data_IF_048968282344
#
_entry.id   IF_048968282344
#
_cell.length_a   1.000
_cell.length_b   1.000
_cell.length_c   1.000
_cell.angle_alpha   90.00
_cell.angle_beta   90.00
_cell.angle_gamma   90.00
#
_symmetry.space_group_name_H-M   'P 1'
#
loop_
_entity.id
_entity.type
_entity.pdbx_description
1 polymer ?
#
# COMPACT_ATOMS: atom_id res chain seq x y z
N UNK A 1 16.87 -19.11 -41.33
CA UNK A 1 15.25 -19.48 -41.77
C UNK A 1 14.78 -19.88 -40.40
N UNK A 2 13.53 -19.56 -40.19
CA UNK A 2 13.02 -19.92 -38.87
C UNK A 2 12.67 -20.80 -38.46
N UNK A 3 12.81 -21.57 -37.26
CA UNK A 3 12.89 -22.60 -36.95
C UNK A 3 11.35 -23.14 -36.13
N UNK A 4 10.23 -23.43 -36.44
CA UNK A 4 9.49 -23.28 -35.82
C UNK A 4 8.66 -24.72 -35.03
N UNK A 5 9.57 -26.09 -35.78
CA UNK A 5 9.52 -27.15 -34.75
C UNK A 5 10.32 -27.18 -33.32
N UNK A 6 10.80 -26.19 -33.12
CA UNK A 6 11.60 -26.06 -31.98
C UNK A 6 10.59 -24.95 -30.83
N UNK A 7 9.55 -24.85 -31.08
CA UNK A 7 8.83 -23.96 -30.01
C UNK A 7 7.68 -24.68 -29.43
N UNK A 8 7.49 -24.52 -27.80
CA UNK A 8 6.44 -25.65 -26.96
C UNK A 8 5.19 -25.53 -27.13
N UNK A 9 5.08 -24.82 -27.93
CA UNK A 9 3.73 -23.90 -28.48
C UNK A 9 3.35 -24.18 -29.86
N UNK A 10 2.19 -24.89 -30.28
CA UNK A 10 1.96 -25.05 -31.65
C UNK A 10 1.12 -23.62 -32.31
N UNK A 11 1.04 -23.46 -33.14
CA UNK A 11 1.32 -22.06 -33.97
C UNK A 11 0.22 -22.54 -35.19
N UNK A 12 -0.74 -21.59 -35.40
CA UNK A 12 -1.79 -21.41 -36.51
C UNK A 12 -0.77 -21.55 -38.03
N UNK A 13 -1.08 -22.01 -38.67
CA UNK A 13 -0.63 -22.28 -40.46
C UNK A 13 -0.53 -20.55 -40.59
N UNK A 14 -1.40 -19.84 -40.14
CA UNK A 14 -1.66 -18.62 -41.06
C UNK A 14 -0.72 -17.43 -40.39
N UNK A 15 -0.46 -17.67 -39.00
CA UNK A 15 0.36 -16.94 -38.14
C UNK A 15 2.21 -17.37 -38.63
N UNK A 16 2.54 -18.86 -39.02
CA UNK A 16 3.51 -19.36 -39.70
C UNK A 16 3.94 -18.91 -40.49
N UNK A 17 2.80 -18.89 -41.43
CA UNK A 17 2.83 -18.20 -43.49
C UNK A 17 3.41 -16.53 -43.22
N UNK A 18 3.00 -15.85 -42.12
CA UNK A 18 3.28 -14.46 -41.40
C UNK A 18 4.08 -14.07 -41.31
N UNK A 19 4.37 -15.09 -40.47
CA UNK A 19 6.22 -14.84 -39.44
C UNK A 19 7.19 -15.05 -40.82
N UNK A 20 7.07 -16.22 -41.52
CA UNK A 20 7.88 -16.76 -42.63
C UNK A 20 8.15 -15.59 -43.97
N UNK A 21 7.16 -14.23 -43.80
CA UNK A 21 7.41 -12.95 -44.90
C UNK A 21 7.96 -11.74 -44.00
N UNK A 22 8.40 -12.11 -42.64
CA UNK A 22 9.11 -10.89 -42.06
C UNK A 22 10.67 -11.11 -42.43
N UNK A 23 11.14 -10.00 -43.70
CA UNK A 23 12.18 -9.69 -43.46
C UNK A 23 13.07 -9.53 -42.22
N UNK A 24 13.70 -10.11 -41.33
CA UNK A 24 14.78 -9.65 -39.94
C UNK A 24 15.72 -8.90 -41.02
N UNK A 25 16.06 -7.62 -40.69
CA UNK A 25 17.04 -7.18 -41.66
C UNK A 25 18.20 -7.97 -40.24
N UNK A 26 19.20 -8.32 -41.10
CA UNK A 26 20.26 -8.80 -40.63
C UNK A 26 21.19 -8.08 -40.24
N UNK A 27 21.29 -7.12 -38.70
CA UNK A 27 22.16 -5.63 -38.66
C UNK A 27 23.68 -6.10 -39.02
N UNK A 28 24.24 -5.88 -39.17
CA UNK A 28 26.33 -5.75 -39.03
C UNK A 28 26.69 -5.97 -37.50
N UNK A 29 25.74 -5.24 -36.69
CA UNK A 29 25.98 -5.34 -35.44
C UNK A 29 25.70 -6.20 -34.49
N UNK A 30 25.46 -7.34 -34.69
CA UNK A 30 25.94 -8.76 -33.95
C UNK A 30 24.27 -9.02 -33.60
N UNK A 31 24.24 -9.85 -32.71
CA UNK A 31 23.42 -10.77 -32.21
C UNK A 31 22.03 -10.08 -31.44
N UNK A 32 20.67 -11.05 -31.77
CA UNK A 32 19.53 -10.24 -31.10
C UNK A 32 20.43 -10.33 -29.67
N UNK A 33 19.44 -9.11 -28.87
CA UNK A 33 19.70 -8.78 -27.57
C UNK A 33 18.11 -7.87 -27.18
N UNK A 34 17.56 -8.76 -25.74
CA UNK A 34 16.32 -8.30 -25.18
C UNK A 34 16.58 -6.66 -24.93
N UNK A 35 15.96 -5.35 -25.88
CA UNK A 35 15.59 -4.35 -25.29
C UNK A 35 14.90 -3.67 -24.27
N UNK A 36 15.07 -2.88 -22.90
CA UNK A 36 14.09 -2.37 -22.08
C UNK A 36 13.41 -1.14 -22.65
N UNK A 37 11.66 -1.59 -23.36
CA UNK A 37 11.39 -0.67 -23.92
C UNK A 37 11.18 0.73 -23.12
N UNK A 38 11.28 1.00 -21.99
CA UNK A 38 11.28 1.83 -20.87
C UNK A 38 11.77 2.81 -21.02
N UNK A 39 13.15 2.89 -21.31
CA UNK A 39 13.89 3.62 -21.38
C UNK A 39 15.41 3.23 -23.00
N UNK A 40 15.25 4.69 -23.65
CA UNK A 40 15.86 5.35 -24.52
C UNK A 40 17.34 4.47 -24.69
N UNK A 41 18.24 4.39 -23.37
CA UNK A 41 19.24 3.34 -23.66
C UNK A 41 19.23 1.91 -24.16
N UNK A 42 17.55 1.36 -23.98
CA UNK A 42 17.55 0.10 -23.90
C UNK A 42 17.84 -0.99 -22.80
N UNK A 43 18.58 -0.35 -21.75
CA UNK A 43 18.62 -1.11 -20.65
C UNK A 43 17.55 -0.91 -19.61
N UNK A 44 17.50 -2.30 -18.66
CA UNK A 44 16.27 -2.33 -17.71
C UNK A 44 17.25 -1.41 -16.65
N UNK A 45 16.35 -0.93 -15.88
CA UNK A 45 16.69 -0.32 -13.98
C UNK A 45 15.55 -0.93 -13.33
N UNK A 46 15.49 -0.55 -12.20
CA UNK A 46 14.72 -1.16 -10.95
C UNK A 46 13.59 0.73 -10.83
N UNK A 47 14.26 1.63 -11.63
CA UNK A 47 13.95 2.61 -11.37
C UNK A 47 12.79 2.71 -12.82
N UNK A 48 13.81 2.28 -14.12
CA UNK A 48 13.02 2.24 -15.30
C UNK A 48 11.46 1.57 -15.40
N UNK A 49 11.91 0.24 -14.74
CA UNK A 49 10.91 -0.45 -14.58
C UNK A 49 9.77 0.30 -13.77
N UNK A 50 9.97 0.88 -12.35
CA UNK A 50 9.06 1.32 -12.06
C UNK A 50 8.14 2.64 -12.15
N UNK A 51 9.04 3.46 -12.89
CA UNK A 51 8.52 4.72 -13.89
C UNK A 51 7.74 4.10 -15.34
N UNK A 52 7.92 3.54 -15.79
CA UNK A 52 7.18 2.58 -16.40
C UNK A 52 5.81 1.95 -15.90
N UNK A 53 5.43 1.65 -14.98
CA UNK A 53 4.71 0.91 -14.19
C UNK A 53 4.08 2.02 -13.66
N UNK A 54 3.74 3.37 -13.35
CA UNK A 54 3.70 4.26 -12.79
C UNK A 54 3.01 5.52 -13.61
N UNK A 55 3.79 4.95 -14.89
CA UNK A 55 3.15 6.05 -16.02
C UNK A 55 1.58 6.12 -16.13
N UNK A 56 1.18 7.14 -15.34
CA UNK A 56 -0.31 7.24 -15.43
C UNK A 56 -1.38 7.09 -14.37
N UNK A 57 -0.20 7.10 -13.41
CA UNK A 57 -1.07 6.52 -11.95
C UNK A 57 -0.83 8.17 -11.37
N UNK A 58 -2.44 8.71 -10.92
CA UNK A 58 -2.25 9.76 -9.97
C UNK A 58 -1.65 9.89 -8.84
N UNK A 59 -0.96 10.92 -8.31
CA UNK A 59 -0.20 10.69 -7.55
C UNK A 59 -1.04 11.37 -6.06
N UNK A 60 -2.46 10.34 -5.82
CA UNK A 60 -3.02 10.33 -4.69
C UNK A 60 -2.04 10.43 -4.01
N UNK A 61 -1.95 10.93 -2.97
CA UNK A 61 -1.26 11.32 -1.04
C UNK A 61 0.35 11.31 -1.19
N UNK A 62 0.86 11.74 -3.00
CA UNK A 62 2.44 11.54 -2.57
C UNK A 62 2.45 12.96 -1.75
N UNK A 63 1.79 14.30 -1.39
CA UNK A 63 2.03 15.25 -0.36
C UNK A 63 2.09 14.61 1.34
N UNK A 64 1.06 13.42 1.54
CA UNK A 64 0.83 12.62 2.58
C UNK A 64 2.09 11.57 3.45
N UNK A 65 2.46 11.60 2.15
CA UNK A 65 3.93 10.18 1.60
C UNK A 65 5.25 11.36 2.32
N UNK A 66 5.46 12.03 1.68
CA UNK A 66 5.95 13.02 2.08
C UNK A 66 6.42 13.46 3.13
N UNK A 67 5.27 13.75 3.51
CA UNK A 67 5.03 15.01 5.27
C UNK A 67 5.29 13.49 6.11
N UNK A 68 4.46 12.29 5.80
CA UNK A 68 4.82 11.16 6.91
C UNK A 68 6.22 11.08 7.35
N UNK A 69 7.34 10.33 6.19
CA UNK A 69 8.71 10.41 6.67
C UNK A 69 9.17 11.33 6.98
N UNK A 70 9.22 12.78 6.62
CA UNK A 70 9.25 14.11 7.79
C UNK A 70 9.13 14.48 8.90
N UNK A 71 7.91 13.36 9.52
CA UNK A 71 8.10 13.59 10.93
C UNK A 71 8.75 13.03 11.55
N UNK A 72 8.56 13.83 12.78
CA UNK A 72 9.88 13.57 13.72
C UNK A 72 9.28 12.79 14.89
N UNK A 73 9.14 11.78 14.59
CA UNK A 73 8.67 10.74 14.82
C UNK A 73 9.74 9.05 15.04
N UNK A 74 9.59 8.25 15.61
CA UNK A 74 10.49 7.19 15.47
C UNK A 74 9.95 6.42 14.65
N UNK A 75 11.01 5.84 13.69
CA UNK A 75 10.33 4.92 12.47
C UNK A 75 9.50 3.56 12.72
N UNK A 76 9.62 3.59 13.95
CA UNK A 76 8.34 2.27 14.17
C UNK A 76 6.94 2.97 13.84
N UNK A 77 6.84 4.07 14.17
CA UNK A 77 5.59 4.77 14.73
C UNK A 77 5.42 5.76 13.17
N UNK A 78 6.07 5.97 12.42
CA UNK A 78 6.08 6.41 11.04
C UNK A 78 5.21 4.88 10.13
N UNK A 79 5.93 3.62 10.75
CA UNK A 79 5.73 2.35 9.81
C UNK A 79 4.28 2.20 10.06
N UNK A 80 3.73 2.44 11.83
CA UNK A 80 2.17 2.20 11.47
C UNK A 80 1.57 3.12 11.20
N UNK A 81 1.62 4.38 11.42
CA UNK A 81 1.20 5.50 10.57
C UNK A 81 0.78 4.52 9.12
N UNK A 82 1.58 4.07 8.26
CA UNK A 82 2.31 4.09 6.74
C UNK A 82 1.18 2.64 6.75
N UNK A 83 1.26 1.97 7.53
CA UNK A 83 0.54 0.47 7.49
C UNK A 83 -1.15 0.82 7.42
N UNK A 84 -1.76 2.14 8.56
CA UNK A 84 -2.71 2.20 9.01
C UNK A 84 -3.60 2.85 7.58
N UNK A 85 -2.12 3.90 6.62
CA UNK A 85 -2.91 4.49 5.75
C UNK A 85 -3.16 3.57 4.48
N UNK A 86 -2.43 2.49 4.00
CA UNK A 86 -2.68 0.61 3.97
C UNK A 86 -3.91 -0.22 4.04
N UNK A 87 -4.69 0.62 5.63
CA UNK A 87 -5.82 -0.26 5.87
C UNK A 87 -4.95 -1.44 6.02
N UNK A 88 -3.84 -1.93 6.61
CA UNK A 88 -2.82 -3.26 6.74
C UNK A 88 -2.53 -3.59 8.22
N UNK A 89 -3.51 -2.98 9.29
CA UNK A 89 -3.18 -3.62 10.10
C UNK A 89 -3.76 -4.98 10.75
N UNK A 90 -3.50 -5.81 11.33
CA UNK A 90 -4.36 -6.88 11.32
C UNK A 90 -5.68 -6.91 12.55
N UNK A 91 -6.49 -6.10 12.16
CA UNK A 91 -7.52 -5.93 12.84
C UNK A 91 -8.64 -6.79 13.22
N UNK A 92 -9.37 -7.59 13.63
CA UNK A 92 -9.93 -8.45 14.10
C UNK A 92 -11.09 -8.61 13.04
N UNK A 93 -11.42 -7.66 12.41
CA UNK A 93 -12.54 -7.62 11.11
C UNK A 93 -11.74 -8.27 9.67
N UNK A 94 -10.37 -7.56 9.67
CA UNK A 94 -9.83 -8.08 8.88
C UNK A 94 -9.01 -9.52 9.21
N UNK A 95 -8.48 -9.56 10.47
CA UNK A 95 -8.37 -11.61 10.63
C UNK A 95 -9.54 -12.08 10.19
N UNK A 96 -10.90 -11.71 10.43
CA UNK A 96 -12.09 -12.55 9.99
C UNK A 96 -12.46 -13.06 8.42
N UNK A 97 -12.04 -11.73 7.80
CA UNK A 97 -11.91 -11.74 6.75
C UNK A 97 -10.92 -12.63 5.70
N UNK A 98 -9.93 -12.53 6.64
CA UNK A 98 -8.85 -14.14 5.63
C UNK A 98 -9.07 -15.21 7.09
N UNK A 99 -9.95 -16.07 7.43
CA UNK A 99 -10.34 -16.28 8.11
C UNK A 99 -9.80 -17.24 9.26
N UNK A 100 -8.62 -16.01 9.64
CA UNK A 100 -7.91 -16.54 11.09
C UNK A 100 -8.61 -16.12 12.31
N UNK A 101 -9.63 -15.90 12.54
CA UNK A 101 -10.59 -15.27 13.86
C UNK A 101 -11.91 -15.70 13.32
N UNK A 102 -12.75 -16.07 14.44
CA UNK A 102 -14.48 -16.41 13.86
C UNK A 102 -15.14 -15.02 14.31
N UNK A 103 -14.69 -14.53 14.69
CA UNK A 103 -15.31 -12.72 14.56
C UNK A 103 -14.56 -11.88 14.31
N UNK A 104 -15.26 -10.93 13.88
CA UNK A 104 -14.56 -9.45 13.04
C UNK A 104 -14.63 -8.76 14.29
N UNK A 105 -15.63 -8.69 15.57
CA UNK A 105 -15.83 -8.67 16.75
C UNK A 105 -14.97 -7.31 17.73
N UNK A 106 -14.80 -6.24 17.90
CA UNK A 106 -14.04 -5.26 18.76
C UNK A 106 -13.38 -6.44 20.00
N UNK A 107 -12.72 -6.82 20.29
CA UNK A 107 -12.32 -7.10 21.86
C UNK A 107 -12.50 -6.37 22.79
N UNK A 108 -13.04 -4.42 22.71
CA UNK A 108 -13.08 -4.10 23.73
C UNK A 108 -14.68 -3.83 24.25
N UNK A 109 -15.22 -3.32 23.05
CA UNK A 109 -16.76 -2.93 22.92
C UNK A 109 -17.32 -3.51 22.30
N UNK A 110 -17.13 -5.03 21.84
CA UNK A 110 -17.91 -6.03 20.76
C UNK A 110 -18.45 -5.75 19.86
N UNK A 111 -18.25 -4.17 19.67
CA UNK A 111 -18.97 -3.79 18.13
C UNK A 111 -18.75 -4.51 16.89
N UNK A 112 -19.27 -5.36 16.68
CA UNK A 112 -19.16 -5.99 15.63
C UNK A 112 -18.11 -6.32 14.30
N UNK A 113 -18.31 -4.63 13.81
CA UNK A 113 -17.08 -3.99 13.10
C UNK A 113 -15.92 -3.56 13.53
N UNK A 114 -15.21 -4.64 14.27
CA UNK A 114 -13.61 -4.06 14.90
C UNK A 114 -12.67 -3.32 13.36
N UNK A 115 -12.74 -2.71 12.57
CA UNK A 115 -12.39 -2.16 11.59
C UNK A 115 -11.36 -0.88 12.09
N UNK A 116 -10.24 -1.02 11.37
CA UNK A 116 -9.28 -0.13 11.83
C UNK A 116 -9.77 1.29 12.27
N UNK A 117 -10.74 2.25 11.80
CA UNK A 117 -11.38 3.18 11.57
C UNK A 117 -11.53 2.69 13.00
N UNK A 118 -12.62 1.86 13.65
CA UNK A 118 -12.64 1.91 14.92
C UNK A 118 -11.87 1.42 16.09
N UNK A 119 -10.92 0.81 15.87
CA UNK A 119 -9.50 0.52 16.61
C UNK A 119 -9.38 1.40 17.01
N UNK A 120 -8.92 2.67 15.81
CA UNK A 120 -7.88 3.93 16.04
C UNK A 120 -9.08 5.32 16.48
N UNK A 121 -10.40 5.46 15.87
CA UNK A 121 -11.26 6.14 16.56
C UNK A 121 -12.53 6.10 16.90
N UNK A 122 -13.54 5.23 16.55
CA UNK A 122 -14.68 5.02 16.61
C UNK A 122 -15.03 4.08 17.98
N UNK A 123 -14.07 3.46 18.57
CA UNK A 123 -14.25 2.41 19.53
C UNK A 123 -14.57 3.47 20.88
N UNK A 124 -15.14 3.42 21.93
CA UNK A 124 -15.56 4.15 22.94
C UNK A 124 -13.70 4.29 24.05
N UNK A 125 -13.24 3.43 23.64
CA UNK A 125 -11.90 2.74 24.59
C UNK A 125 -10.16 4.02 23.91
N UNK A 126 -10.53 3.67 22.38
CA UNK A 126 -9.74 4.67 21.98
C UNK A 126 -10.35 6.21 21.92
N UNK A 127 -11.88 6.11 21.65
CA UNK A 127 -12.14 7.49 21.70
C UNK A 127 -11.45 8.17 23.32
N UNK A 128 -11.88 7.45 24.32
CA UNK A 128 -11.40 8.33 25.76
C UNK A 128 -9.80 8.53 25.49
N UNK A 129 -8.97 7.68 24.89
CA UNK A 129 -7.55 8.01 24.70
C UNK A 129 -7.61 9.26 23.70
N UNK A 130 -7.75 9.22 22.85
CA UNK A 130 -7.76 10.38 21.85
C UNK A 130 -8.18 11.90 22.60
N UNK A 131 -9.33 12.06 23.46
CA UNK A 131 -10.01 12.54 23.94
C UNK A 131 -9.16 13.29 25.40
N UNK A 132 -8.33 12.50 25.79
CA UNK A 132 -7.20 12.44 26.52
C UNK A 132 -6.08 13.23 26.64
N UNK A 133 -5.69 12.53 25.15
CA UNK A 133 -4.66 13.62 24.68
C UNK A 133 -4.49 14.61 23.79
N UNK A 134 -6.00 15.42 23.86
CA UNK A 134 -6.11 16.60 23.37
C UNK A 134 -6.42 16.39 21.61
N UNK A 135 -7.44 15.49 21.48
CA UNK A 135 -7.94 15.61 20.23
C UNK A 135 -8.94 15.99 20.17
N UNK A 136 -9.93 17.28 19.36
CA UNK A 136 -11.18 17.80 19.80
C UNK A 136 -12.13 17.08 19.09
N UNK A 137 -13.42 16.73 19.41
CA UNK A 137 -14.37 16.27 18.45
C UNK A 137 -14.62 17.05 16.98
N UNK A 138 -14.21 18.07 17.25
CA UNK A 138 -15.30 18.91 15.68
C UNK A 138 -14.57 18.05 14.89
N UNK A 139 -12.98 18.02 14.71
CA UNK A 139 -12.32 17.58 13.16
C UNK A 139 -12.37 15.98 12.85
N UNK A 140 -12.36 15.14 14.44
CA UNK A 140 -11.84 13.72 14.05
C UNK A 140 -13.28 12.96 13.51
N UNK A 141 -14.21 13.44 13.73
CA UNK A 141 -15.63 11.97 13.36
C UNK A 141 -16.25 12.56 11.97
N UNK A 142 -16.38 13.57 11.44
CA UNK A 142 -16.60 14.10 10.01
C UNK A 142 -15.92 13.14 8.74
N UNK A 143 -15.18 12.43 8.69
CA UNK A 143 -14.63 11.67 7.57
C UNK A 143 -14.95 10.36 7.02
N UNK A 144 -15.28 9.62 6.43
CA UNK A 144 -15.97 8.52 6.01
C UNK A 144 -15.00 7.50 6.28
N UNK A 145 -13.53 7.78 5.28
CA UNK A 145 -12.73 6.58 5.18
C UNK A 145 -11.78 7.25 6.30
N UNK A 146 -10.86 5.73 6.76
CA UNK A 146 -9.61 5.90 7.05
C UNK A 146 -8.35 6.75 6.60
N UNK A 147 -7.97 6.70 5.41
CA UNK A 147 -7.14 6.69 5.01
C UNK A 147 -7.29 8.88 4.72
N UNK A 148 -8.39 9.14 4.53
CA UNK A 148 -8.54 10.63 4.62
C UNK A 148 -8.56 11.07 6.47
N UNK A 149 -9.22 10.28 6.95
CA UNK A 149 -8.77 10.91 8.38
C UNK A 149 -7.86 10.92 8.79
N UNK A 150 -6.90 9.79 8.83
CA UNK A 150 -5.37 9.59 8.90
C UNK A 150 -4.34 10.91 7.93
N UNK A 151 -4.78 11.43 6.98
CA UNK A 151 -4.28 12.45 5.85
C UNK A 151 -4.47 13.53 6.43
N UNK A 152 -5.93 13.78 6.87
CA UNK A 152 -6.05 14.72 7.85
C UNK A 152 -4.71 15.45 9.16
N UNK A 153 -4.49 13.85 9.98
CA UNK A 153 -4.04 14.17 10.85
C UNK A 153 -2.45 14.11 10.75
N UNK A 154 -1.94 13.62 9.82
CA UNK A 154 -0.53 13.81 9.27
C UNK A 154 -0.31 15.31 8.47
N UNK A 155 -1.33 15.82 7.74
CA UNK A 155 -1.03 17.09 7.55
C UNK A 155 -1.16 18.57 8.38
N UNK A 156 -2.09 18.10 9.45
CA UNK A 156 -2.00 18.89 10.25
C UNK A 156 -1.02 19.68 11.23
N UNK A 157 -1.10 20.94 11.69
CA UNK A 157 0.05 21.30 12.12
C UNK A 157 0.95 20.79 13.62
N UNK A 158 0.04 20.16 14.10
CA UNK A 158 -0.31 19.18 15.83
C UNK A 158 0.44 18.01 15.23
N UNK A 159 0.64 17.26 14.02
CA UNK A 159 0.69 15.95 13.04
C UNK A 159 1.18 15.13 14.17
N UNK A 160 2.64 15.60 15.27
CA UNK A 160 3.50 15.05 15.83
C UNK A 160 2.58 14.49 16.67
N UNK A 161 1.84 14.90 17.52
CA UNK A 161 1.24 15.13 19.12
C UNK A 161 0.17 14.52 18.54
N UNK A 162 -0.86 14.35 17.33
CA UNK A 162 -2.07 13.59 17.09
C UNK A 162 -0.99 12.05 16.69
N UNK A 163 -0.48 11.92 15.93
CA UNK A 163 0.57 10.62 15.81
C UNK A 163 0.86 9.74 17.02
N UNK A 164 1.60 10.83 17.96
CA UNK A 164 2.08 9.77 19.00
C UNK A 164 0.65 9.59 19.93
N UNK A 165 -0.42 10.08 20.07
CA UNK A 165 -1.37 9.59 20.77
C UNK A 165 -2.13 8.84 20.12
N UNK A 166 -2.13 8.63 18.62
CA UNK A 166 -2.18 7.54 18.02
C UNK A 166 -1.91 6.26 18.44
N UNK A 167 -0.30 6.12 18.59
CA UNK A 167 0.84 5.26 18.54
C UNK A 167 0.55 4.69 20.13
N UNK A 168 0.12 3.17 19.99
CA UNK A 168 0.07 2.87 22.09
C UNK A 168 1.48 2.79 22.39
N UNK A 169 0.95 3.39 23.95
CA UNK A 169 1.75 2.72 24.62
C UNK A 169 2.84 1.63 24.92
N UNK A 170 3.69 1.07 24.65
CA UNK A 170 3.98 -0.18 24.84
C UNK A 170 3.21 -1.42 25.64
N UNK A 171 3.06 -0.94 26.90
CA UNK A 171 1.63 -1.69 27.61
C UNK A 171 0.78 -0.72 28.33
N UNK A 172 -0.51 -1.09 28.57
CA UNK A 172 -1.23 -2.16 28.29
C UNK A 172 -2.76 -1.60 27.49
N UNK A 173 -2.53 -0.95 25.97
CA UNK A 173 -3.51 -1.05 25.08
C UNK A 173 -3.41 -1.41 23.99
N UNK A 174 -4.50 -1.65 23.57
CA UNK A 174 -4.32 -2.91 22.26
C UNK A 174 -3.72 -3.71 21.41
N UNK A 175 -3.30 -4.88 22.08
CA UNK A 175 -3.04 -5.48 20.80
C UNK A 175 -3.60 -5.75 19.43
N UNK A 176 -3.04 -4.86 19.00
CA UNK A 176 -2.67 -4.86 17.26
C UNK A 176 -1.60 -5.93 17.29
N UNK A 177 -1.91 -6.90 16.63
CA UNK A 177 -0.59 -7.53 16.69
C UNK A 177 0.05 -7.07 15.09
N UNK A 178 0.55 -6.21 15.27
CA UNK A 178 2.00 -4.81 14.52
C UNK A 178 2.99 -5.61 14.55
N UNK A 179 3.39 -7.06 15.29
CA UNK A 179 4.44 -7.81 15.34
C UNK A 179 4.65 -8.96 14.55
N UNK A 180 3.09 -9.32 13.81
CA UNK A 180 2.87 -10.29 13.55
C UNK A 180 3.33 -11.74 14.20
N UNK A 181 3.21 -11.74 15.30
CA UNK A 181 2.83 -13.02 16.28
C UNK A 181 1.28 -12.73 17.10
#
# INVERSE_FOLDING_TARGET
>A
EWNFNSLYTAIPAELIHSVQRLSVANSSLGLDHFAWRGDSSGCFTAASGYRFLTTGSTTEGEEVWKKLWKLMLPEKGKFFLWQCLHSALPTNQVRADWRLAETGACSRCSCPRGTILHALRDCPYSREVLMSGGVSVGWSFSELDCFQWLKGIILHKDAIKLSITLWPPEHPWVKLNTDGS
#
